data_IF_929207653213
#
_entry.id   IF_929207653213
#
_cell.length_a   1.000
_cell.length_b   1.000
_cell.length_c   1.000
_cell.angle_alpha   90.00
_cell.angle_beta   90.00
_cell.angle_gamma   90.00
#
_symmetry.space_group_name_H-M   'P 1'
#
loop_
_entity.id
_entity.type
_entity.pdbx_description
1 polymer ?
#
# COMPACT_ATOMS: atom_id res chain seq x y z
N UNK A 1 1.81 -9.55 -14.62
CA UNK A 1 1.00 -9.77 -15.42
C UNK A 1 0.73 -11.90 -15.86
N UNK A 2 1.39 -12.38 -15.95
CA UNK A 2 1.36 -13.65 -16.46
C UNK A 2 0.77 -14.60 -15.39
N UNK A 3 0.40 -14.21 -14.25
CA UNK A 3 -0.27 -14.77 -13.32
C UNK A 3 -1.71 -15.10 -13.11
N UNK A 4 -1.62 -13.55 -13.47
CA UNK A 4 -3.39 -13.13 -13.37
C UNK A 4 -4.18 -13.66 -15.25
N UNK A 5 -3.50 -13.93 -15.83
CA UNK A 5 -3.65 -14.34 -17.40
C UNK A 5 -3.66 -15.81 -17.21
N UNK A 6 -3.28 -16.68 -16.83
CA UNK A 6 -2.86 -17.86 -16.24
C UNK A 6 -4.44 -18.47 -15.36
N UNK A 7 -4.71 -17.34 -14.34
CA UNK A 7 -5.79 -17.67 -13.15
C UNK A 7 -6.46 -17.92 -13.99
N UNK A 8 -7.02 -16.67 -14.39
CA UNK A 8 -8.31 -15.97 -15.06
C UNK A 8 -8.83 -17.27 -16.25
N UNK A 9 -7.52 -17.53 -17.25
CA UNK A 9 -7.39 -18.74 -17.62
C UNK A 9 -8.18 -20.08 -17.71
N UNK A 10 -7.46 -20.48 -16.42
CA UNK A 10 -7.73 -21.74 -15.90
C UNK A 10 -9.12 -21.78 -15.00
N UNK A 11 -9.77 -20.46 -14.52
CA UNK A 11 -11.05 -20.35 -13.80
C UNK A 11 -11.79 -20.14 -15.05
N UNK A 12 -11.96 -20.21 -16.11
CA UNK A 12 -12.37 -20.09 -17.16
C UNK A 12 -13.37 -21.61 -17.89
N UNK A 13 -11.86 -22.50 -17.68
CA UNK A 13 -11.94 -23.66 -18.63
C UNK A 13 -12.94 -24.42 -17.56
N UNK A 14 -12.98 -23.98 -16.25
CA UNK A 14 -13.69 -24.65 -15.13
C UNK A 14 -15.09 -24.27 -14.90
N UNK A 15 -15.51 -22.99 -15.33
CA UNK A 15 -16.53 -22.24 -15.88
C UNK A 15 -16.75 -21.59 -14.35
N UNK A 16 -15.77 -20.97 -13.86
CA UNK A 16 -15.60 -20.37 -13.03
C UNK A 16 -15.13 -18.48 -13.62
N UNK A 17 -14.97 -17.43 -12.74
CA UNK A 17 -14.61 -16.49 -12.78
C UNK A 17 -13.67 -15.77 -11.74
N UNK A 18 -12.59 -15.70 -11.99
CA UNK A 18 -11.56 -15.17 -10.76
C UNK A 18 -11.32 -13.64 -11.21
N UNK A 19 -11.42 -12.72 -9.85
CA UNK A 19 -11.05 -11.48 -9.72
C UNK A 19 -9.78 -11.57 -9.01
N UNK A 20 -9.26 -10.24 -9.28
CA UNK A 20 -7.98 -9.50 -8.46
C UNK A 20 -8.47 -8.09 -7.94
N UNK A 21 -9.80 -8.26 -7.99
CA UNK A 21 -10.12 -7.12 -6.85
C UNK A 21 -9.78 -6.69 -5.31
N UNK A 22 -9.60 -5.35 -4.80
CA UNK A 22 -8.78 -5.77 -3.77
C UNK A 22 -10.13 -5.79 -2.75
N UNK A 23 -11.19 -5.38 -2.92
CA UNK A 23 -12.56 -5.84 -1.64
C UNK A 23 -13.69 -6.29 -2.19
N UNK A 24 -13.95 -7.62 -2.81
CA UNK A 24 -14.72 -8.32 -4.00
C UNK A 24 -15.90 -8.50 -3.41
N UNK A 25 -16.23 -8.46 -1.76
CA UNK A 25 -16.87 -8.46 -0.59
C UNK A 25 -17.04 -8.11 0.61
N UNK A 26 -18.49 -7.51 0.82
CA UNK A 26 -18.66 -6.78 2.36
C UNK A 26 -18.53 -7.84 3.45
N UNK A 27 -17.94 -6.87 4.23
CA UNK A 27 -17.73 -8.24 5.59
C UNK A 27 -16.77 -9.18 5.48
N UNK A 28 -16.11 -9.38 4.43
CA UNK A 28 -15.20 -10.41 4.47
C UNK A 28 -13.30 -9.73 3.77
N UNK A 29 -12.56 -10.59 4.15
CA UNK A 29 -10.99 -9.99 3.83
C UNK A 29 -11.02 -9.68 2.48
N UNK A 30 -10.07 -8.31 2.41
CA UNK A 30 -9.37 -8.69 1.30
C UNK A 30 -8.40 -9.11 0.40
N UNK A 31 -8.32 -8.68 -0.73
CA UNK A 31 -6.59 -9.52 -1.55
C UNK A 31 -5.84 -8.19 -2.11
N UNK A 32 -4.48 -8.63 -1.38
CA UNK A 32 -3.10 -7.73 -1.16
C UNK A 32 -2.48 -8.39 -2.26
N UNK A 33 -1.57 -7.31 -2.61
CA UNK A 33 -0.15 -7.69 -3.61
C UNK A 33 1.35 -7.56 -2.63
N UNK A 34 1.04 -8.01 -1.95
CA UNK A 34 2.74 -7.85 -0.92
C UNK A 34 3.96 -7.77 -1.56
N UNK A 35 4.87 -6.49 -1.92
CA UNK A 35 5.98 -6.64 -2.39
C UNK A 35 7.57 -6.95 -1.11
N UNK A 36 7.72 -7.86 -1.25
CA UNK A 36 9.09 -8.08 -0.85
C UNK A 36 10.43 -7.18 -1.34
N UNK A 37 11.21 -6.47 -1.28
CA UNK A 37 12.05 -5.89 -1.63
C UNK A 37 13.22 -6.06 -0.78
N UNK A 38 14.54 -6.33 -1.81
CA UNK A 38 15.96 -6.00 -0.60
C UNK A 38 16.70 -5.35 -2.06
N UNK A 39 18.20 -4.61 -1.49
CA UNK A 39 19.14 -4.45 -2.56
C UNK A 39 20.11 -4.97 -2.07
N UNK A 40 20.84 -5.18 -3.55
CA UNK A 40 22.26 -5.48 -4.11
C UNK A 40 22.87 -4.91 -4.44
N UNK A 41 24.37 -5.40 -4.34
CA UNK A 41 25.45 -4.12 -4.76
C UNK A 41 26.59 -5.51 -4.82
N UNK A 42 26.81 -5.90 -6.64
CA UNK A 42 28.12 -6.49 -6.23
C UNK A 42 28.03 -7.94 -5.86
N UNK A 43 26.87 -8.51 -5.98
CA UNK A 43 26.72 -9.59 -5.29
C UNK A 43 26.32 -9.41 -4.20
N UNK A 44 26.48 -8.87 -2.95
CA UNK A 44 26.10 -8.30 -1.98
C UNK A 44 25.01 -8.10 -1.66
N UNK A 45 24.48 -8.20 -0.12
CA UNK A 45 23.22 -7.93 -0.09
C UNK A 45 23.59 -6.67 0.94
N UNK A 46 22.69 -5.76 0.47
CA UNK A 46 22.81 -4.46 2.02
C UNK A 46 21.92 -4.20 2.43
N UNK A 47 20.91 -5.14 2.92
CA UNK A 47 19.62 -5.06 4.05
C UNK A 47 20.24 -5.55 5.25
N UNK A 48 21.30 -6.41 5.29
CA UNK A 48 21.28 -7.27 6.66
C UNK A 48 22.51 -6.63 7.54
N UNK A 49 22.32 -6.19 8.87
CA UNK A 49 22.80 -6.34 9.92
C UNK A 49 22.56 -6.78 11.05
N UNK A 50 23.99 -7.96 11.81
CA UNK A 50 23.29 -8.71 12.73
C UNK A 50 22.69 -8.27 14.05
N UNK A 51 23.68 -7.01 13.94
CA UNK A 51 23.32 -5.30 15.43
C UNK A 51 22.20 -5.15 15.49
N UNK A 52 21.23 -4.92 14.15
CA UNK A 52 20.59 -4.07 13.70
C UNK A 52 18.80 -4.80 14.26
N UNK A 53 17.90 -3.42 14.67
CA UNK A 53 16.43 -3.93 14.52
C UNK A 53 16.09 -5.07 13.70
N UNK A 54 15.75 -6.17 13.94
CA UNK A 54 15.12 -7.80 12.91
C UNK A 54 16.17 -7.58 11.95
N UNK A 55 17.55 -7.67 12.48
CA UNK A 55 18.57 -7.54 11.28
C UNK A 55 18.80 -6.71 10.20
N UNK A 56 18.72 -5.44 10.66
CA UNK A 56 18.31 -4.64 9.52
C UNK A 56 19.45 -3.79 9.65
N UNK A 57 20.09 -3.27 8.11
CA UNK A 57 21.28 -2.15 8.25
C UNK A 57 20.68 -0.64 8.25
N UNK A 58 21.68 0.27 8.32
CA UNK A 58 20.96 1.53 8.40
C UNK A 58 20.55 2.02 6.56
N UNK A 59 20.98 1.04 5.97
CA UNK A 59 20.43 1.23 4.49
C UNK A 59 18.73 0.40 4.29
N UNK A 60 18.51 -0.32 4.95
CA UNK A 60 16.97 -1.02 4.85
C UNK A 60 16.15 0.22 6.26
N UNK A 61 16.82 0.48 6.45
CA UNK A 61 16.15 1.37 7.82
C UNK A 61 15.64 2.75 7.17
N UNK A 62 16.81 3.25 6.29
CA UNK A 62 16.56 4.58 5.77
C UNK A 62 15.30 4.33 4.40
N UNK A 63 15.95 3.38 3.79
CA UNK A 63 14.86 2.49 2.39
C UNK A 63 13.04 2.42 3.33
N UNK A 64 13.14 1.89 4.20
CA UNK A 64 11.75 1.67 4.92
C UNK A 64 11.35 3.00 5.29
N UNK A 65 12.34 4.12 5.83
CA UNK A 65 12.11 5.80 6.35
C UNK A 65 11.64 5.98 4.78
N UNK A 66 11.53 6.03 4.03
CA UNK A 66 11.60 6.91 2.25
C UNK A 66 10.15 6.08 1.94
N UNK A 67 9.66 4.80 2.20
CA UNK A 67 8.72 4.36 1.37
C UNK A 67 7.53 4.85 2.20
N UNK A 68 7.48 4.60 4.32
CA UNK A 68 6.93 5.37 4.91
C UNK A 68 6.55 6.70 4.35
N UNK A 69 7.65 7.67 4.34
CA UNK A 69 7.36 8.82 4.32
C UNK A 69 6.45 9.57 2.88
N UNK A 70 6.66 8.89 1.55
CA UNK A 70 6.11 8.79 0.45
C UNK A 70 4.81 8.13 0.51
N UNK A 71 4.43 7.30 1.55
CA UNK A 71 3.12 6.13 1.25
C UNK A 71 2.22 7.06 0.95
N UNK A 72 1.83 8.40 1.68
CA UNK A 72 0.17 8.55 1.12
C UNK A 72 0.60 9.28 -0.50
N UNK A 73 1.53 9.52 -1.17
CA UNK A 73 1.74 9.31 -2.58
C UNK A 73 1.73 8.10 -2.96
N UNK A 74 2.65 7.56 -3.40
CA UNK A 74 3.01 6.70 -3.43
C UNK A 74 1.88 5.53 -3.84
N UNK A 75 0.78 5.49 -2.67
CA UNK A 75 -0.55 4.83 -2.85
C UNK A 75 -1.41 4.89 -4.10
N UNK A 76 -0.98 6.52 -5.07
CA UNK A 76 -1.45 6.73 -6.35
C UNK A 76 -1.03 4.89 -7.41
N UNK A 77 -0.15 4.46 -7.27
CA UNK A 77 0.49 3.45 -7.96
C UNK A 77 0.10 1.93 -7.78
N UNK A 78 0.24 2.15 -6.09
CA UNK A 78 0.44 0.75 -5.38
C UNK A 78 -1.26 -0.05 -5.11
N UNK A 79 -1.91 1.57 -5.15
CA UNK A 79 -3.22 1.34 -4.60
C UNK A 79 -4.56 2.05 -5.47
N UNK A 80 -4.67 2.05 -6.75
CA UNK A 80 -4.81 2.76 -7.70
C UNK A 80 -6.46 2.82 -7.87
N UNK A 81 -7.51 2.37 -7.60
CA UNK A 81 -8.51 2.17 -7.56
C UNK A 81 -9.53 2.92 -6.12
N UNK A 82 -10.48 3.15 -6.25
CA UNK A 82 -11.33 3.30 -5.17
C UNK A 82 -11.44 2.64 -4.58
N UNK A 83 -12.03 1.15 -5.01
CA UNK A 83 -12.15 -0.26 -4.05
C UNK A 83 -10.61 -0.80 -3.72
N UNK A 84 -9.42 -0.34 -3.77
CA UNK A 84 -8.18 -0.13 -3.05
C UNK A 84 -8.43 0.06 -1.39
N UNK A 85 -9.62 1.17 -0.98
CA UNK A 85 -9.68 2.00 -0.13
C UNK A 85 -10.78 1.46 0.77
N UNK A 86 -11.44 0.37 0.06
CA UNK A 86 -12.75 -0.58 0.90
C UNK A 86 -11.99 -1.62 1.65
N UNK A 87 -10.12 -1.78 0.82
CA UNK A 87 -9.58 -3.05 1.26
C UNK A 87 -8.65 -2.04 2.40
N UNK A 88 -7.87 -0.97 2.22
CA UNK A 88 -7.33 -0.52 3.43
C UNK A 88 -7.88 -0.03 4.43
N UNK A 89 -9.11 -0.21 5.37
CA UNK A 89 -9.62 0.15 6.58
C UNK A 89 -9.25 -0.62 7.65
N UNK A 90 -9.29 0.06 8.89
CA UNK A 90 -8.95 -0.24 9.99
C UNK A 90 -10.40 -1.92 10.25
N UNK A 91 -9.51 -3.16 11.31
CA UNK A 91 -10.28 -4.41 11.81
C UNK A 91 -10.61 -5.18 10.65
N UNK A 92 -10.21 -5.54 9.44
CA UNK A 92 -9.76 -6.83 8.50
C UNK A 92 -8.20 -7.27 8.12
N UNK A 93 -7.68 -6.85 9.06
CA UNK A 93 -5.84 -7.08 8.86
C UNK A 93 -5.29 -5.99 8.03
N UNK A 94 -6.23 -5.47 7.38
CA UNK A 94 -5.40 -4.44 6.64
C UNK A 94 -4.22 -3.43 6.75
N UNK A 95 -3.00 -3.36 6.17
CA UNK A 95 -1.94 -2.60 6.60
C UNK A 95 -1.79 -1.08 6.50
N UNK A 96 -2.99 -0.51 7.57
CA UNK A 96 -3.42 0.77 7.69
C UNK A 96 -2.55 1.97 8.00
N UNK A 97 -1.50 1.42 8.88
CA UNK A 97 -0.58 1.72 9.78
C UNK A 97 0.57 1.98 9.33
N UNK A 98 0.68 3.60 9.17
CA UNK A 98 2.49 3.49 8.44
C UNK A 98 3.44 3.26 9.35
N UNK A 99 3.62 2.48 9.94
CA UNK A 99 4.78 1.78 10.57
C UNK A 99 5.77 0.96 10.29
N UNK A 100 6.28 0.35 10.76
CA UNK A 100 7.16 -0.44 10.24
C UNK A 100 7.28 -1.74 11.80
N UNK A 101 7.53 -3.29 10.92
CA UNK A 101 7.42 -4.19 12.60
C UNK A 101 8.06 -5.23 12.15
N UNK A 102 8.92 -6.03 13.40
CA UNK A 102 9.61 -7.69 12.62
C UNK A 102 8.07 -8.69 13.10
N UNK A 103 7.36 -8.25 13.66
CA UNK A 103 6.72 -9.38 14.33
C UNK A 103 4.55 -8.96 14.81
N UNK A 104 4.26 -7.66 13.94
CA UNK A 104 2.83 -7.21 14.29
C UNK A 104 2.52 -7.43 12.02
N UNK A 105 1.24 -7.64 12.05
CA UNK A 105 0.73 -8.00 10.75
C UNK A 105 0.02 -6.54 10.20
N UNK A 106 -0.64 -5.53 11.20
CA UNK A 106 -1.12 -4.71 10.93
C UNK A 106 -0.13 -3.71 10.59
N UNK A 107 1.36 -3.81 10.61
CA UNK A 107 2.33 -3.02 10.14
C UNK A 107 2.09 -2.48 8.45
N UNK A 108 2.27 -1.84 7.71
CA UNK A 108 2.17 -1.25 6.39
C UNK A 108 3.78 -1.97 6.21
N UNK A 109 5.02 -2.33 7.00
CA UNK A 109 5.78 -2.87 6.81
C UNK A 109 6.17 -3.74 7.43
N UNK A 110 6.42 -4.77 7.09
CA UNK A 110 7.20 -6.15 7.84
C UNK A 110 8.28 -6.63 7.39
N UNK A 111 8.86 -6.81 8.29
CA UNK A 111 9.97 -7.73 8.29
C UNK A 111 10.13 -8.77 8.58
N UNK A 112 10.03 -9.67 7.44
CA UNK A 112 10.30 -11.67 7.67
C UNK A 112 11.19 -11.86 8.52
N UNK A 113 10.80 -12.52 9.15
CA UNK A 113 12.15 -13.72 10.29
C UNK A 113 12.72 -14.73 9.20
N UNK A 114 14.13 -14.22 8.67
CA UNK A 114 14.78 -14.37 7.87
C UNK A 114 16.20 -15.31 8.63
N UNK A 115 16.07 -15.62 10.02
CA UNK A 115 17.20 -16.03 10.28
C UNK A 115 18.50 -14.94 10.14
N UNK A 116 19.48 -15.45 10.40
CA UNK A 116 20.92 -14.87 10.31
C UNK A 116 21.26 -15.50 9.01
N UNK A 117 20.63 -15.38 7.93
CA UNK A 117 20.79 -15.65 6.30
C UNK A 117 20.93 -14.40 5.91
N UNK A 118 22.27 -13.73 5.69
CA UNK A 118 22.11 -11.96 5.33
C UNK A 118 21.11 -12.13 3.81
N UNK A 119 21.61 -13.47 2.93
CA UNK A 119 20.83 -13.24 1.53
C UNK A 119 19.49 -13.48 1.41
N UNK A 120 19.01 -14.08 2.69
CA UNK A 120 17.20 -13.69 2.58
C UNK A 120 16.56 -12.87 3.29
N UNK A 121 17.52 -11.57 3.85
CA UNK A 121 16.82 -10.37 4.50
C UNK A 121 16.45 -9.91 3.35
N UNK A 122 15.30 -9.49 3.54
CA UNK A 122 14.38 -8.23 2.97
C UNK A 122 13.55 -7.67 3.62
N UNK A 123 12.51 -6.54 3.06
CA UNK A 123 11.37 -6.16 4.21
C UNK A 123 10.19 -6.05 2.90
N UNK A 124 8.80 -6.12 3.58
CA UNK A 124 7.62 -6.59 3.40
C UNK A 124 6.90 -5.72 2.93
N UNK A 125 6.77 -4.71 1.94
CA UNK A 125 5.86 -3.76 2.08
C UNK A 125 4.40 -4.34 1.88
N UNK A 126 2.90 -4.35 2.52
CA UNK A 126 1.84 -5.07 2.57
C UNK A 126 0.76 -3.98 2.05
N UNK A 127 0.63 -2.81 1.94
CA UNK A 127 -0.36 -2.04 1.41
C UNK A 127 -0.62 -2.48 0.14
N UNK A 128 0.33 -2.56 -1.06
CA UNK A 128 -0.23 -2.52 -2.35
C UNK A 128 -1.34 -3.73 -2.72
N UNK A 129 -1.95 -3.47 -3.36
CA UNK A 129 -3.15 -4.42 -3.94
C UNK A 129 -2.25 -4.82 -5.78
N UNK A 130 -3.46 -5.82 -6.26
CA UNK A 130 -3.73 -6.72 -7.31
C UNK A 130 -3.81 -5.64 -8.42
N UNK A 131 -4.81 -4.67 -8.02
CA UNK A 131 -5.32 -3.38 -9.35
C UNK A 131 -4.50 -3.06 -9.63
N UNK A 132 -3.07 -3.07 -9.10
CA UNK A 132 -1.71 -2.07 -9.26
C UNK A 132 -1.47 -2.20 -10.84
N UNK A 133 -0.60 -1.29 -11.55
CA UNK A 133 0.15 -1.89 -12.41
C UNK A 133 1.83 -1.88 -12.02
N UNK A 134 2.32 -3.57 -11.87
CA UNK A 134 3.63 -3.88 -11.23
C UNK A 134 4.46 -2.86 -11.67
N UNK A 135 4.79 -2.33 -13.08
CA UNK A 135 5.65 -1.96 -13.43
C UNK A 135 6.08 -0.03 -12.97
N UNK A 136 5.08 0.67 -12.48
CA UNK A 136 4.62 1.59 -12.03
C UNK A 136 4.82 1.48 -10.42
N UNK A 137 3.92 0.70 -10.26
CA UNK A 137 3.96 0.07 -8.88
C UNK A 137 5.63 -0.36 -7.68
N UNK A 138 6.17 -0.72 -8.84
CA UNK A 138 7.46 -1.41 -7.92
C UNK A 138 8.43 -0.53 -8.55
N UNK A 139 8.70 0.37 -9.47
CA UNK A 139 9.03 1.87 -9.76
C UNK A 139 9.37 2.70 -8.80
N UNK A 140 7.92 3.27 -8.81
CA UNK A 140 7.51 3.94 -7.83
C UNK A 140 8.29 3.56 -6.38
N UNK A 141 7.77 2.40 -5.43
CA UNK A 141 8.72 1.90 -4.55
C UNK A 141 10.12 1.93 -4.38
N UNK A 142 10.45 1.57 -5.69
CA UNK A 142 12.22 1.66 -5.76
C UNK A 142 12.31 3.08 -5.46
N UNK A 143 12.20 4.22 -6.29
CA UNK A 143 12.39 5.79 -5.88
C UNK A 143 12.14 5.80 -4.80
N UNK A 144 11.00 5.57 -4.11
CA UNK A 144 10.70 5.94 -2.53
C UNK A 144 12.13 5.63 -1.76
N UNK A 145 12.40 4.27 -1.72
CA UNK A 145 13.19 3.55 -0.73
C UNK A 145 14.65 4.26 -0.85
N UNK A 146 14.97 4.68 -2.12
CA UNK A 146 16.24 5.43 -2.88
C UNK A 146 16.36 6.69 -2.15
N UNK A 147 14.97 7.36 -2.41
CA UNK A 147 14.58 8.86 -1.81
C UNK A 147 15.39 8.92 -0.47
N UNK A 148 14.76 7.86 0.07
CA UNK A 148 15.16 7.67 1.78
C UNK A 148 16.94 7.12 1.88
N UNK A 149 17.49 6.27 1.34
CA UNK A 149 18.48 5.87 1.18
C UNK A 149 18.95 7.67 1.37
N UNK A 150 19.14 8.05 -0.04
CA UNK A 150 19.78 9.26 -0.31
C UNK A 150 19.28 10.66 0.76
N UNK A 151 19.14 10.92 1.39
CA UNK A 151 17.99 11.66 2.48
C UNK A 151 17.80 10.93 3.89
N UNK A 152 19.23 9.61 3.74
CA UNK A 152 18.92 9.24 5.39
C UNK A 152 17.63 9.19 6.49
N UNK A 153 16.40 9.28 5.78
CA UNK A 153 15.21 9.18 6.60
C UNK A 153 14.93 8.29 7.24
N UNK A 154 15.10 8.69 8.52
CA UNK A 154 14.85 7.60 10.13
C UNK A 154 13.74 7.53 9.79
N UNK A 155 13.05 6.27 9.73
CA UNK A 155 11.50 5.77 9.98
C UNK A 155 11.24 6.18 11.64
N UNK A 156 9.88 6.14 12.08
CA UNK A 156 9.73 6.16 13.65
C UNK A 156 9.82 4.81 13.72
N UNK A 157 10.43 4.94 15.39
CA UNK A 157 10.97 3.40 16.06
C UNK A 157 9.88 2.61 15.92
N UNK A 158 10.19 1.19 15.53
CA UNK A 158 9.30 -0.02 15.33
C UNK A 158 8.37 -0.38 16.47
N UNK A 159 7.18 -0.65 15.94
CA UNK A 159 6.09 -0.86 16.84
C UNK A 159 5.56 -2.60 16.65
N UNK A 160 6.12 -2.95 17.59
CA UNK A 160 6.03 -4.33 18.03
C UNK A 160 4.52 -4.83 19.18
N UNK A 161 4.07 -3.86 19.23
CA UNK A 161 2.95 -4.01 19.89
C UNK A 161 1.03 -3.96 19.37
N UNK A 162 0.57 -5.00 19.61
CA UNK A 162 -0.88 -5.27 18.68
C UNK A 162 -1.27 -3.93 18.35
N UNK A 163 -1.12 -3.52 17.63
CA UNK A 163 -1.84 -1.94 17.14
C UNK A 163 -3.60 -2.04 17.68
N UNK A 164 -4.32 -3.27 17.43
CA UNK A 164 -5.66 -3.23 17.65
C UNK A 164 -6.01 -2.93 18.94
N UNK A 165 -5.06 -3.16 20.17
CA UNK A 165 -5.19 -3.11 21.12
C UNK A 165 -4.42 -1.81 22.04
N UNK A 166 -4.18 -0.74 21.29
CA UNK A 166 -3.61 0.42 21.34
C UNK A 166 -4.61 1.12 22.47
N UNK A 167 -4.48 1.81 23.40
CA UNK A 167 -5.26 2.88 23.73
C UNK A 167 -5.51 4.21 22.88
N UNK A 168 -7.02 4.42 22.68
CA UNK A 168 -6.93 5.38 21.36
C UNK A 168 -6.59 6.56 21.48
N UNK A 169 -6.13 7.28 22.46
CA UNK A 169 -5.09 8.38 22.41
C UNK A 169 -3.41 7.89 21.71
N UNK A 170 -3.28 6.64 22.20
CA UNK A 170 -1.87 6.35 21.75
C UNK A 170 -2.00 5.94 19.54
N UNK A 171 -3.20 5.28 19.58
CA UNK A 171 -3.57 5.02 18.26
C UNK A 171 -3.53 6.22 17.45
N UNK A 172 -4.20 7.06 17.54
CA UNK A 172 -4.06 8.85 16.92
C UNK A 172 -2.69 9.47 16.76
N UNK A 173 -1.84 9.17 17.40
CA UNK A 173 -0.37 9.24 17.15
C UNK A 173 0.37 8.60 15.98
N UNK A 174 -0.07 7.46 15.61
CA UNK A 174 0.58 6.44 14.35
C UNK A 174 -0.17 6.85 13.07
N UNK A 175 0.39 7.09 12.23
CA UNK A 175 0.47 7.68 11.24
C UNK A 175 -0.20 6.64 9.91
N UNK A 176 -1.63 7.25 9.46
CA UNK A 176 -2.26 5.98 8.44
C UNK A 176 -2.05 6.36 7.25
N UNK A 177 -2.13 5.89 6.58
CA UNK A 177 -2.31 5.48 4.85
C UNK A 177 -4.25 6.55 4.57
N UNK A 178 -3.66 7.59 3.46
CA UNK A 178 -5.44 8.24 3.44
C UNK A 178 -6.23 7.29 2.93
N UNK A 179 -7.50 7.65 3.43
CA UNK A 179 -9.13 6.93 3.98
C UNK A 179 -9.64 6.56 2.03
N UNK A 180 -9.40 7.19 0.60
CA UNK A 180 -9.74 6.88 -0.12
C UNK A 180 -8.59 7.86 -1.48
N UNK A 181 -8.73 7.39 -2.64
CA UNK A 181 -8.72 7.64 -3.76
C UNK A 181 -8.01 9.27 -3.67
N UNK A 182 -9.02 9.99 -3.61
CA UNK A 182 -8.75 11.80 -3.64
C UNK A 182 -7.61 12.08 -3.09
N UNK A 183 -7.77 11.94 -1.65
CA UNK A 183 -6.71 12.15 -0.70
C UNK A 183 -5.39 11.78 -1.44
N UNK A 184 -5.47 10.07 -2.13
CA UNK A 184 -3.89 9.78 -2.23
C UNK A 184 -3.45 10.60 -3.82
N UNK A 185 -4.44 11.13 -4.38
CA UNK A 185 -4.15 12.03 -5.69
C UNK A 185 -3.36 13.31 -4.75
N UNK A 186 -4.14 13.84 -4.51
CA UNK A 186 -3.61 15.48 -3.63
C UNK A 186 -2.35 15.15 -3.02
N UNK A 187 -1.99 13.67 -2.31
CA UNK A 187 -1.13 13.75 -1.99
C UNK A 187 0.62 13.46 -2.53
N UNK A 188 0.04 13.00 -4.24
CA UNK A 188 0.74 12.83 -5.29
C UNK A 188 1.14 13.83 -5.90
N UNK A 189 0.08 15.01 -5.74
CA UNK A 189 0.28 16.42 -6.30
C UNK A 189 1.10 17.13 -5.48
N UNK A 190 1.24 16.81 -3.85
CA UNK A 190 2.19 17.60 -3.21
C UNK A 190 3.58 17.07 -2.84
N UNK A 191 3.93 15.68 -3.44
CA UNK A 191 4.86 14.85 -2.78
C UNK A 191 5.30 13.64 -4.39
N UNK A 192 6.16 14.00 -5.05
CA UNK A 192 6.00 13.90 -6.57
C UNK A 192 7.78 13.84 -6.75
N UNK A 193 8.11 15.06 -6.38
CA UNK A 193 9.64 14.79 -6.55
C UNK A 193 10.58 13.63 -6.65
N UNK A 194 10.85 13.12 -5.44
CA UNK A 194 11.49 11.86 -5.33
C UNK A 194 10.99 10.38 -6.71
N UNK A 195 9.84 11.14 -7.15
CA UNK A 195 9.37 10.18 -8.43
C UNK A 195 10.11 10.75 -9.99
N UNK A 196 10.42 11.48 -10.08
CA UNK A 196 11.15 12.50 -10.79
C UNK A 196 12.89 12.61 -11.32
N UNK A 197 13.13 11.50 -9.88
CA UNK A 197 15.08 11.29 -9.78
C UNK A 197 15.42 10.51 -11.18
N UNK A 198 16.05 10.90 -11.57
CA UNK A 198 16.86 10.52 -12.99
C UNK A 198 15.69 9.78 -14.40
N UNK A 199 14.86 10.61 -14.32
CA UNK A 199 13.72 10.65 -15.40
C UNK A 199 13.24 8.85 -15.44
N UNK A 200 13.09 8.46 -14.27
CA UNK A 200 12.43 7.61 -14.00
C UNK A 200 10.72 7.69 -14.13
N UNK A 201 10.07 9.01 -13.38
CA UNK A 201 8.74 9.52 -14.23
C UNK A 201 8.97 10.76 -14.69
N UNK A 202 7.77 11.29 -15.45
CA UNK A 202 7.93 12.38 -15.91
C UNK A 202 6.80 13.38 -15.42
N UNK A 203 7.16 14.17 -15.30
CA UNK A 203 5.51 14.87 -14.72
C UNK A 203 4.32 14.90 -15.37
N UNK A 204 4.47 14.86 -16.55
CA UNK A 204 3.40 14.85 -17.87
C UNK A 204 2.72 13.38 -17.39
N UNK A 205 3.55 12.12 -17.08
CA UNK A 205 2.99 10.85 -17.03
C UNK A 205 2.01 11.07 -15.24
N UNK A 206 2.74 11.50 -14.06
CA UNK A 206 2.18 12.08 -13.69
C UNK A 206 0.96 12.73 -13.52
N UNK A 207 0.91 13.82 -13.90
CA UNK A 207 -0.21 14.68 -14.18
C UNK A 207 -1.12 13.97 -15.29
N UNK A 208 -1.02 13.44 -16.23
CA UNK A 208 -2.05 12.15 -16.57
C UNK A 208 -3.04 11.11 -15.81
N UNK A 209 -1.62 10.49 -15.01
CA UNK A 209 -2.04 9.42 -14.24
C UNK A 209 -3.53 10.02 -13.09
N UNK A 210 -3.27 11.21 -12.71
CA UNK A 210 -3.91 11.81 -11.94
C UNK A 210 -5.22 12.03 -12.61
N UNK A 211 -5.22 13.05 -13.80
CA UNK A 211 -6.38 13.48 -14.52
C UNK A 211 -7.13 12.40 -14.74
N UNK A 212 -6.67 11.20 -15.39
CA UNK A 212 -7.18 10.17 -15.59
C UNK A 212 -7.77 9.44 -14.73
N UNK A 213 -7.24 9.13 -13.27
CA UNK A 213 -8.21 8.78 -12.11
C UNK A 213 -9.56 9.73 -12.00
N UNK A 214 -9.35 10.87 -12.04
CA UNK A 214 -9.99 11.80 -12.19
C UNK A 214 -11.34 11.42 -12.74
N UNK A 215 -10.87 11.65 -13.85
CA UNK A 215 -12.17 11.64 -15.00
C UNK A 215 -12.61 10.03 -15.18
N UNK A 216 -12.01 9.10 -15.16
CA UNK A 216 -12.50 7.72 -15.51
C UNK A 216 -13.08 7.09 -13.91
N UNK A 217 -12.69 7.19 -12.93
CA UNK A 217 -13.13 6.33 -11.95
C UNK A 217 -13.72 7.26 -11.45
N UNK A 218 -13.26 8.45 -10.35
CA UNK A 218 -13.72 8.95 -9.39
C UNK A 218 -15.01 9.66 -9.36
N UNK A 219 -15.25 10.50 -10.74
CA UNK A 219 -16.15 11.13 -11.05
C UNK A 219 -17.29 9.92 -10.67
N UNK A 220 -17.05 9.06 -12.53
CA UNK A 220 -18.13 8.24 -12.74
C UNK A 220 -18.57 7.42 -11.40
N UNK A 221 -17.86 6.91 -10.47
CA UNK A 221 -18.55 6.31 -9.20
C UNK A 221 -18.88 6.94 -8.69
N UNK A 222 -18.66 8.56 -8.41
CA UNK A 222 -19.72 9.05 -7.39
C UNK A 222 -20.83 9.53 -8.18
N UNK A 223 -21.20 9.67 -9.28
CA UNK A 223 -22.57 9.64 -9.81
C UNK A 223 -23.38 8.41 -9.73
N UNK A 224 -22.79 7.61 -9.50
CA UNK A 224 -23.48 6.08 -9.70
C UNK A 224 -24.26 5.92 -8.38
N UNK A 225 -25.49 5.51 -8.22
CA UNK A 225 -26.05 5.43 -7.16
C UNK A 225 -25.59 4.21 -6.22
N UNK A 226 -25.65 3.65 -5.20
CA UNK A 226 -25.50 2.63 -4.65
C UNK A 226 -26.67 1.93 -3.98
N UNK A 227 -26.47 0.48 -4.76
CA UNK A 227 -27.83 -0.38 -4.13
C UNK A 227 -28.32 0.04 -2.47
N UNK A 228 -26.96 0.04 -1.61
CA UNK A 228 -27.33 -0.09 -0.68
C UNK A 228 -27.69 1.29 -0.58
N UNK A 229 -27.97 2.16 -0.67
CA UNK A 229 -28.76 4.31 -0.17
C UNK A 229 -30.35 4.19 -0.77
N UNK A 230 -30.49 2.62 -0.76
CA UNK A 230 -32.10 2.87 -0.68
C UNK A 230 -32.49 2.14 0.38
N UNK A 231 -31.57 1.68 1.16
CA UNK A 231 -31.45 1.02 2.33
C UNK A 231 -31.75 2.24 3.19
N UNK A 232 -31.24 3.03 3.34
CA UNK A 232 -30.96 4.37 4.06
C UNK A 232 -31.86 5.10 3.79
N UNK A 233 -32.62 5.62 2.71
CA UNK A 233 -33.99 6.45 2.49
C UNK A 233 -34.94 5.84 4.01
N UNK A 234 -34.95 4.55 3.66
CA UNK A 234 -35.99 3.86 4.67
C UNK A 234 -35.68 4.19 6.06
N UNK A 235 -34.64 4.33 6.46
CA UNK A 235 -34.03 4.37 7.94
C UNK A 235 -35.11 5.80 8.94
N UNK A 236 -34.74 7.07 7.65
CA UNK A 236 -34.98 8.35 8.03
C UNK A 236 -36.51 9.07 7.58
N UNK A 237 -37.32 7.48 6.85
CA UNK A 237 -39.05 8.30 7.07
C UNK A 237 -39.48 8.11 8.73
N UNK A 238 -40.30 9.04 8.64
CA UNK A 238 -40.85 8.57 9.87
C UNK A 238 -41.74 7.42 10.13
N UNK A 239 -41.86 6.51 10.73
CA UNK A 239 -42.75 5.50 10.74
C UNK A 239 -44.21 5.89 11.04
N UNK A 240 -45.06 6.30 10.11
CA UNK A 240 -46.77 6.39 10.72
C UNK A 240 -47.23 5.38 11.30
N UNK A 241 -47.08 5.39 12.39
CA UNK A 241 -48.20 4.89 13.73
C UNK A 241 -49.64 5.05 13.22
#
# INVERSE_FOLDING_TARGET
MKFKYIVKNVAERWGKTATFMPKPLFGDNGSGMHVHMSLWKEGKPLFYDESGYGGLSDIARWYIGGILKHAPSLLAFTNPTVNSYHRLVPGFEAPVNLVYSAGNRSAAIRIPMTGTNPKAKRIEFRAPDASSNPYLAFAAMLMAGIDGIKNRIEPHEPVDKDLYELPPEEAKLIPQVPGNLEDVLKALEADHDYLLQGDVFTKDLIENWIDYKREKEIKPLALRPHPYELSLIHISEPTRH
#
